data_IF_331375110194
#
_entry.id   IF_331375110194
#
_cell.length_a   1.000
_cell.length_b   1.000
_cell.length_c   1.000
_cell.angle_alpha   90.00
_cell.angle_beta   90.00
_cell.angle_gamma   90.00
#
_symmetry.space_group_name_H-M   'P 1'
#
loop_
_entity.id
_entity.type
_entity.pdbx_description
1 polymer ?
#
# COMPACT_ATOMS: atom_id res chain seq x y z
N UNK A 1 -1.12 2.88 4.99
CA UNK A 1 -1.88 2.65 3.88
C UNK A 1 -0.89 2.09 2.61
N UNK A 2 -1.00 0.84 2.37
CA UNK A 2 -0.46 0.46 1.14
C UNK A 2 -0.86 1.36 -0.26
N UNK A 3 -2.23 1.15 -0.73
CA UNK A 3 -2.86 1.38 -1.80
C UNK A 3 -2.36 2.90 -3.06
N UNK A 4 -2.46 3.55 -1.95
CA UNK A 4 -2.03 5.18 -2.15
C UNK A 4 -0.38 5.19 -2.95
N UNK A 5 0.66 4.60 -2.18
CA UNK A 5 1.87 4.75 -2.77
C UNK A 5 1.84 3.67 -3.91
N UNK A 6 1.75 2.93 -4.35
CA UNK A 6 1.53 2.02 -5.04
C UNK A 6 0.46 2.70 -6.45
N UNK A 7 -0.59 3.34 -5.99
CA UNK A 7 -1.27 3.95 -7.41
C UNK A 7 -0.60 5.19 -7.63
N UNK A 8 0.24 5.81 -7.03
CA UNK A 8 1.17 6.84 -7.48
C UNK A 8 2.19 6.48 -8.39
N UNK A 9 2.95 5.33 -7.94
CA UNK A 9 4.20 5.05 -8.55
C UNK A 9 4.18 3.80 -9.52
N UNK A 10 3.19 2.96 -9.90
CA UNK A 10 2.83 2.08 -10.68
C UNK A 10 1.71 2.78 -11.97
N UNK A 11 2.22 2.57 -13.22
CA UNK A 11 1.26 2.90 -14.30
C UNK A 11 0.21 1.95 -14.34
N UNK A 12 -1.08 2.49 -14.53
CA UNK A 12 -1.96 1.32 -15.51
C UNK A 12 -1.55 0.37 -16.35
N UNK A 13 -2.16 -0.73 -16.39
CA UNK A 13 -1.11 -2.34 -17.13
C UNK A 13 -1.99 -2.48 -18.43
N UNK A 14 -3.08 -2.32 -18.40
CA UNK A 14 -4.13 -1.98 -19.70
C UNK A 14 -4.49 -0.85 -20.15
N UNK A 15 -4.00 -1.16 -21.56
CA UNK A 15 -4.18 0.25 -22.58
C UNK A 15 -5.67 0.14 -23.13
N UNK A 16 -6.72 -0.28 -22.94
CA UNK A 16 -8.46 0.00 -22.52
C UNK A 16 -8.87 0.29 -21.54
N UNK A 17 -8.09 1.01 -20.94
CA UNK A 17 -8.40 1.53 -19.02
C UNK A 17 -9.14 0.62 -18.35
N UNK A 18 -9.72 0.71 -17.16
CA UNK A 18 -10.64 -0.15 -16.51
C UNK A 18 -10.98 0.42 -15.18
N UNK A 19 -11.51 -0.03 -14.11
CA UNK A 19 -11.99 0.81 -13.13
C UNK A 19 -10.47 1.62 -12.36
N UNK A 20 -9.42 0.38 -12.61
CA UNK A 20 -7.88 1.39 -11.54
C UNK A 20 -7.58 2.39 -12.48
N UNK A 21 -8.32 2.87 -13.48
CA UNK A 21 -6.97 3.86 -14.32
C UNK A 21 -7.18 5.21 -13.98
N UNK A 22 -8.25 4.66 -13.00
CA UNK A 22 -8.78 6.69 -12.21
C UNK A 22 -7.84 7.04 -11.26
N UNK A 23 -7.21 6.00 -10.85
CA UNK A 23 -5.94 6.27 -9.56
C UNK A 23 -4.95 6.10 -10.12
N UNK A 24 -4.29 4.84 -10.73
CA UNK A 24 -3.38 4.10 -11.18
C UNK A 24 -2.38 4.81 -12.10
N UNK A 25 -1.11 5.87 -11.55
CA UNK A 25 -0.35 6.83 -12.34
C UNK A 25 -0.59 7.76 -12.05
N UNK A 26 -2.00 8.43 -11.56
CA UNK A 26 -2.85 9.24 -11.57
C UNK A 26 -2.61 10.41 -10.63
N UNK A 27 -2.36 9.22 -9.07
CA UNK A 27 -2.44 10.16 -7.41
C UNK A 27 -1.13 11.11 -7.89
N UNK A 28 -1.55 12.01 -7.06
CA UNK A 28 -0.56 13.12 -7.15
C UNK A 28 0.39 12.23 -5.89
N UNK A 29 1.85 12.03 -6.00
CA UNK A 29 3.07 11.76 -5.12
C UNK A 29 2.79 12.61 -3.65
N UNK A 30 2.49 13.63 -3.43
CA UNK A 30 2.12 14.27 -1.84
C UNK A 30 1.16 13.89 -1.23
N UNK A 31 -0.11 13.51 -2.35
CA UNK A 31 -1.44 13.33 -1.49
C UNK A 31 -0.85 11.27 -0.74
N UNK A 32 -0.40 10.50 -1.84
CA UNK A 32 -0.11 9.56 -1.35
C UNK A 32 1.03 9.63 -0.10
N UNK A 33 2.11 10.30 0.05
CA UNK A 33 3.22 10.73 1.37
C UNK A 33 2.14 10.98 2.33
N UNK A 34 1.17 12.04 2.04
CA UNK A 34 0.49 12.22 3.06
C UNK A 34 -0.29 10.89 3.54
N UNK A 35 -0.94 10.22 3.17
CA UNK A 35 -1.74 9.09 3.41
C UNK A 35 -0.98 8.05 4.02
N UNK A 36 0.27 7.81 3.53
CA UNK A 36 1.57 7.13 4.24
C UNK A 36 1.50 7.63 5.68
N UNK A 37 2.03 8.79 5.55
CA UNK A 37 2.38 9.53 7.16
C UNK A 37 1.31 9.41 7.96
N UNK A 38 0.03 9.78 7.94
CA UNK A 38 -0.82 9.78 8.28
C UNK A 38 -1.27 8.51 9.01
N UNK A 39 -1.15 7.45 7.92
CA UNK A 39 -1.53 5.66 8.83
C UNK A 39 -0.45 5.21 9.47
N UNK A 40 1.15 5.72 8.93
CA UNK A 40 2.46 6.11 10.16
C UNK A 40 2.27 6.42 11.26
N UNK A 41 1.60 7.40 11.81
CA UNK A 41 1.47 8.50 12.97
C UNK A 41 0.36 7.85 13.67
N UNK A 42 -0.59 7.39 13.28
CA UNK A 42 -1.54 6.60 13.84
C UNK A 42 -0.96 5.32 14.18
N UNK A 43 -0.71 4.55 13.99
CA UNK A 43 0.16 3.25 14.43
C UNK A 43 1.26 3.55 15.42
N UNK A 44 2.27 4.82 14.99
CA UNK A 44 2.92 4.96 16.14
C UNK A 44 2.15 5.68 17.47
N UNK A 45 1.50 6.68 17.46
CA UNK A 45 0.79 6.99 18.27
C UNK A 45 -0.48 6.22 19.70
N UNK A 46 -0.93 5.26 18.59
CA UNK A 46 -1.79 4.47 19.21
C UNK A 46 -1.04 3.11 20.35
N UNK A 47 0.08 2.85 19.42
CA UNK A 47 0.93 1.39 19.89
C UNK A 47 2.43 1.50 20.07
N UNK A 48 2.80 3.07 20.66
CA UNK A 48 4.08 3.00 21.47
C UNK A 48 4.41 2.04 22.42
N UNK A 49 5.73 1.43 21.77
CA UNK A 49 6.64 1.55 20.72
C UNK A 49 6.11 0.02 19.64
N UNK A 50 5.47 -0.52 19.66
CA UNK A 50 5.16 -1.76 19.17
C UNK A 50 4.44 -1.37 17.61
N UNK A 51 4.27 -0.67 17.31
CA UNK A 51 3.68 0.48 16.09
C UNK A 51 4.81 0.53 14.84
N UNK A 52 5.55 0.71 15.61
CA UNK A 52 7.12 0.97 14.53
C UNK A 52 6.96 -0.35 13.72
N UNK A 53 6.59 -1.56 14.32
CA UNK A 53 6.58 -2.87 13.47
C UNK A 53 5.45 -3.29 12.48
N UNK A 54 4.54 -2.38 13.01
CA UNK A 54 3.05 -2.33 11.89
C UNK A 54 3.56 -1.26 10.94
N UNK A 55 4.32 -0.61 11.30
CA UNK A 55 4.46 0.20 9.86
C UNK A 55 6.11 -0.15 9.16
N UNK A 56 6.73 -0.77 9.63
CA UNK A 56 7.55 -1.63 8.46
C UNK A 56 7.19 -2.64 8.15
N UNK A 57 5.93 -3.32 8.73
CA UNK A 57 5.41 -4.51 8.16
C UNK A 57 4.23 -3.95 6.86
N UNK A 58 3.39 -3.20 7.08
CA UNK A 58 3.17 -2.77 5.70
C UNK A 58 3.58 -1.60 4.52
N UNK A 59 4.93 -1.45 5.06
CA UNK A 59 6.01 -0.67 4.19
C UNK A 59 6.52 -2.28 3.46
N UNK A 60 6.91 -3.29 3.76
CA UNK A 60 7.32 -4.59 3.07
C UNK A 60 6.37 -5.72 2.39
N UNK A 61 5.22 -4.94 3.05
CA UNK A 61 4.04 -5.52 1.90
C UNK A 61 3.89 -4.39 0.74
N UNK A 62 3.76 -3.33 0.83
CA UNK A 62 3.30 -2.52 -0.27
C UNK A 62 4.78 -2.65 -1.49
N UNK A 63 6.15 -2.47 -0.50
CA UNK A 63 7.34 -2.38 -1.74
C UNK A 63 7.07 -4.01 -2.38
N UNK A 64 7.18 -5.33 -1.73
CA UNK A 64 7.30 -6.50 -2.21
C UNK A 64 5.65 -6.75 -3.66
N UNK A 65 4.45 -6.05 -2.99
CA UNK A 65 3.56 -5.90 -3.81
C UNK A 65 4.14 -5.49 -5.18
N UNK A 66 4.37 -3.86 -5.10
CA UNK A 66 4.66 -2.98 -6.06
C UNK A 66 5.49 -3.24 -6.88
N UNK A 67 6.95 -4.24 -6.23
CA UNK A 67 8.07 -4.92 -7.33
C UNK A 67 7.60 -5.87 -8.01
N UNK A 68 6.67 -6.59 -7.13
CA UNK A 68 6.19 -8.05 -7.82
C UNK A 68 5.14 -7.50 -9.16
N UNK A 69 3.81 -6.43 -9.18
CA UNK A 69 3.23 -6.02 -9.86
C UNK A 69 3.73 -5.12 -11.12
N UNK A 70 5.10 -4.75 -10.38
CA UNK A 70 5.46 -4.09 -11.73
C UNK A 70 6.27 -5.48 -12.70
N UNK A 71 6.95 -6.51 -11.98
CA UNK A 71 7.73 -7.24 -12.59
C UNK A 71 6.43 -8.29 -13.49
N UNK A 72 5.63 -8.54 -12.96
CA UNK A 72 4.60 -9.47 -13.37
C UNK A 72 3.73 -8.63 -14.41
N UNK A 73 2.60 -7.75 -13.70
CA UNK A 73 1.85 -7.28 -15.06
C UNK A 73 2.40 -5.90 -15.79
N UNK A 74 3.37 -5.04 -15.40
CA UNK A 74 3.65 -3.91 -15.63
C UNK A 74 3.34 -2.96 -15.24
N UNK A 75 2.08 -2.96 -13.87
CA UNK A 75 1.44 -1.93 -13.32
C UNK A 75 0.66 -2.60 -12.31
N UNK A 76 -0.35 -1.36 -11.68
CA UNK A 76 -1.40 -2.35 -10.96
C UNK A 76 -2.77 -1.76 -11.36
N UNK A 77 -3.67 -2.51 -11.38
CA UNK A 77 -5.10 -2.60 -11.97
C UNK A 77 -6.01 -2.12 -10.42
N UNK A 78 -6.55 -2.08 -10.32
CA UNK A 78 -7.98 -2.08 -9.45
C UNK A 78 -8.12 -2.96 -8.25
N UNK A 79 -8.15 -4.30 -8.57
CA UNK A 79 -7.96 -5.63 -8.20
C UNK A 79 -6.55 -5.52 -7.76
N UNK A 80 -5.60 -4.95 -7.93
CA UNK A 80 -4.15 -5.12 -7.15
C UNK A 80 -4.23 -3.72 -5.82
N UNK A 81 -4.67 -3.11 -6.11
CA UNK A 81 -5.10 -2.31 -5.34
C UNK A 81 -5.55 -2.55 -4.28
N UNK A 82 -6.87 -3.12 -4.83
CA UNK A 82 -7.75 -4.15 -3.81
C UNK A 82 -6.76 -5.01 -2.96
N UNK A 83 -6.22 -5.82 -3.67
CA UNK A 83 -5.92 -6.94 -2.52
C UNK A 83 -4.13 -6.57 -2.00
N UNK A 84 -3.65 -5.25 -2.21
CA UNK A 84 -2.76 -4.79 -1.65
C UNK A 84 -3.02 -3.76 0.05
N UNK A 85 -4.19 -3.69 -0.06
CA UNK A 85 -5.13 -3.26 0.92
C UNK A 85 -5.53 -4.14 1.99
N UNK A 86 -6.21 -5.35 1.32
CA UNK A 86 -6.44 -6.76 2.06
C UNK A 86 -5.44 -7.19 3.04
N UNK A 87 -4.07 -7.17 2.14
CA UNK A 87 -2.98 -8.48 2.26
C UNK A 87 -1.92 -7.41 3.66
N UNK A 88 -1.84 -5.83 3.13
CA UNK A 88 -1.40 -5.25 4.65
C UNK A 88 -2.07 -5.37 5.17
N UNK A 89 -3.53 -4.92 5.65
CA UNK A 89 -4.06 -5.05 6.73
C UNK A 89 -4.03 -6.47 7.91
N UNK A 90 -4.25 -7.30 6.73
CA UNK A 90 -4.23 -8.35 7.72
C UNK A 90 -2.63 -8.86 7.38
N UNK A 91 -1.62 -8.50 7.48
CA UNK A 91 0.09 -8.82 7.92
C UNK A 91 0.03 -8.02 9.18
N UNK A 92 -0.63 -6.72 8.84
CA UNK A 92 -0.08 -5.71 10.17
C UNK A 92 -1.32 -5.90 11.54
N UNK A 93 -2.17 -7.06 10.68
CA UNK A 93 -3.08 -7.28 12.38
C UNK A 93 -2.56 -8.64 12.76
N UNK A 94 -1.63 -10.01 12.58
CA UNK A 94 -0.75 -10.69 12.54
C UNK A 94 0.21 -10.64 13.19
N UNK A 95 0.88 -9.75 12.94
CA UNK A 95 2.28 -9.02 13.07
C UNK A 95 1.38 -8.16 15.11
N UNK A 96 -0.03 -6.98 14.59
CA UNK A 96 -0.11 -6.98 15.97
C UNK A 96 -0.45 -8.13 17.41
N UNK A 97 -1.32 -8.79 16.57
CA UNK A 97 -1.35 -10.01 17.13
C UNK A 97 -0.40 -11.06 17.87
N UNK A 98 0.47 -10.72 17.50
CA UNK A 98 1.85 -11.28 17.46
C UNK A 98 2.61 -10.76 18.91
N UNK A 99 2.69 -9.19 18.61
CA UNK A 99 3.23 -8.56 19.71
C UNK A 99 2.36 -7.89 20.88
N UNK A 100 0.99 -8.33 21.15
CA UNK A 100 -0.04 -8.21 22.20
C UNK A 100 0.56 -9.45 23.01
#
# INVERSE_FOLDING_TARGET
AASPPLAAVLPYPRVEGGPGSVLTGRLSGPAAAVAAALGASISLLAWWPTGAWLVVTAVAVAVTLGLSYRRWLGGATGDCLGAATELCETAVLVVAAALA
#
